data_IF_492866933907
#
_entry.id   IF_492866933907
#
_cell.length_a   1.000
_cell.length_b   1.000
_cell.length_c   1.000
_cell.angle_alpha   90.00
_cell.angle_beta   90.00
_cell.angle_gamma   90.00
#
_symmetry.space_group_name_H-M   'P 1'
#
loop_
_entity.id
_entity.type
_entity.pdbx_description
1 polymer ?
#
# COMPACT_ATOMS: atom_id res chain seq x y z
N UNK A 1 -57.30 17.37 -31.17
CA UNK A 1 -56.77 17.93 -30.03
C UNK A 1 -56.74 16.35 -29.23
N UNK A 2 -56.40 15.15 -29.78
CA UNK A 2 -56.08 13.54 -29.11
C UNK A 2 -54.68 13.07 -28.71
N UNK A 3 -53.98 13.38 -29.58
CA UNK A 3 -52.62 13.04 -29.08
C UNK A 3 -51.28 14.18 -27.86
N UNK A 4 -51.78 15.35 -27.81
CA UNK A 4 -51.26 15.60 -26.88
C UNK A 4 -51.24 15.43 -25.82
N UNK A 5 -52.47 14.73 -25.12
CA UNK A 5 -52.30 14.28 -23.88
C UNK A 5 -51.50 12.99 -23.40
N UNK A 6 -51.63 12.34 -24.81
CA UNK A 6 -50.93 11.23 -24.80
C UNK A 6 -49.38 10.80 -24.52
N UNK A 7 -48.81 12.16 -25.04
CA UNK A 7 -47.54 12.29 -25.20
C UNK A 7 -47.42 12.96 -23.31
N UNK A 8 -48.16 13.81 -23.05
CA UNK A 8 -48.30 13.88 -21.58
C UNK A 8 -48.41 12.77 -20.65
N UNK A 9 -49.06 11.73 -20.84
CA UNK A 9 -49.34 10.60 -20.40
C UNK A 9 -48.10 9.91 -19.80
N UNK A 10 -47.02 9.75 -21.43
CA UNK A 10 -45.87 9.23 -21.58
C UNK A 10 -44.90 9.71 -20.83
N UNK A 11 -44.95 11.05 -20.72
CA UNK A 11 -43.57 11.42 -19.64
C UNK A 11 -44.20 11.57 -18.79
N UNK A 12 -45.29 11.49 -17.63
CA UNK A 12 -45.38 11.07 -16.13
C UNK A 12 -45.26 9.99 -16.55
N UNK A 13 -45.71 8.48 -17.05
CA UNK A 13 -44.82 6.94 -17.09
C UNK A 13 -43.33 7.51 -16.80
N UNK A 14 -42.91 7.89 -17.65
CA UNK A 14 -41.43 8.00 -17.55
C UNK A 14 -40.90 8.75 -16.22
N UNK A 15 -41.47 9.39 -15.83
CA UNK A 15 -41.25 10.51 -14.44
C UNK A 15 -41.20 9.63 -13.50
N UNK A 16 -41.99 8.49 -13.17
CA UNK A 16 -42.51 7.85 -11.99
C UNK A 16 -41.44 6.65 -12.13
N UNK A 17 -41.34 6.30 -13.05
CA UNK A 17 -40.23 5.24 -13.73
C UNK A 17 -38.76 5.49 -12.82
N UNK A 18 -38.30 6.78 -13.27
CA UNK A 18 -37.39 7.60 -12.76
C UNK A 18 -37.11 7.40 -11.26
N UNK A 19 -37.78 8.19 -10.76
CA UNK A 19 -38.50 8.21 -9.57
C UNK A 19 -38.41 6.86 -8.71
N UNK A 20 -38.94 6.04 -8.97
CA UNK A 20 -38.86 4.03 -8.67
C UNK A 20 -37.08 3.98 -8.92
N UNK A 21 -36.88 4.22 -9.94
CA UNK A 21 -35.55 3.93 -9.67
C UNK A 21 -34.55 4.47 -8.85
N UNK A 22 -34.65 5.67 -8.91
CA UNK A 22 -34.06 6.83 -7.86
C UNK A 22 -33.98 6.19 -6.54
N UNK A 23 -35.65 5.95 -6.08
CA UNK A 23 -35.83 5.06 -4.52
C UNK A 23 -34.87 3.40 -4.29
N UNK A 24 -34.55 2.73 -5.49
CA UNK A 24 -33.82 1.58 -5.39
C UNK A 24 -32.70 1.90 -4.98
N UNK A 25 -31.79 2.61 -5.93
CA UNK A 25 -30.46 3.38 -5.45
C UNK A 25 -30.47 3.44 -4.16
N UNK A 26 -31.25 4.42 -3.64
CA UNK A 26 -31.25 5.55 -2.78
C UNK A 26 -31.24 4.64 -1.19
N UNK A 27 -29.92 3.38 -0.83
CA UNK A 27 -29.44 3.13 0.34
C UNK A 27 -29.91 4.35 1.64
N UNK A 28 -30.50 3.87 2.39
CA UNK A 28 -30.53 4.51 2.95
C UNK A 28 -29.31 5.05 4.00
N UNK A 29 -29.36 6.66 4.12
CA UNK A 29 -27.98 7.30 4.47
C UNK A 29 -28.02 7.07 5.96
N UNK A 30 -27.56 5.92 6.28
CA UNK A 30 -27.48 5.99 7.81
C UNK A 30 -27.00 7.30 8.89
N UNK A 31 -28.32 8.14 9.21
CA UNK A 31 -28.07 8.89 10.05
C UNK A 31 -27.42 8.96 11.52
N UNK A 32 -25.91 8.78 11.05
CA UNK A 32 -25.60 8.56 12.44
C UNK A 32 -25.78 10.07 13.71
N UNK A 33 -26.36 9.42 14.58
CA UNK A 33 -26.80 10.25 15.25
C UNK A 33 -25.64 11.12 15.46
N UNK A 34 -25.90 12.86 15.95
CA UNK A 34 -25.00 13.57 16.35
C UNK A 34 -25.73 13.51 18.20
N UNK A 35 -25.30 12.87 18.73
CA UNK A 35 -25.33 12.86 19.99
C UNK A 35 -23.81 11.69 20.69
N UNK A 36 -22.76 12.62 20.76
CA UNK A 36 -21.56 12.67 21.82
C UNK A 36 -20.31 13.25 21.16
N UNK A 37 -21.01 14.28 21.21
CA UNK A 37 -19.48 15.05 21.46
C UNK A 37 -18.72 15.36 23.08
N UNK A 38 -18.28 14.57 23.47
CA UNK A 38 -17.32 14.67 24.39
C UNK A 38 -16.41 13.55 24.26
N UNK A 39 -16.56 12.19 24.20
CA UNK A 39 -15.63 11.03 24.49
C UNK A 39 -15.03 10.68 23.00
N UNK A 40 -15.35 11.08 21.60
CA UNK A 40 -14.90 10.83 20.73
C UNK A 40 -13.45 11.18 20.54
N UNK A 41 -12.66 12.16 20.96
CA UNK A 41 -11.54 12.63 21.31
C UNK A 41 -10.23 11.52 21.59
N UNK A 42 -10.59 10.94 22.73
CA UNK A 42 -9.74 9.64 22.94
C UNK A 42 -9.96 8.60 22.10
N UNK A 43 -11.08 7.59 21.85
CA UNK A 43 -11.03 6.82 21.30
C UNK A 43 -10.51 6.57 19.60
N UNK A 44 -10.46 7.85 18.80
CA UNK A 44 -9.69 8.07 17.68
C UNK A 44 -8.58 8.10 17.43
N UNK A 45 -7.79 8.46 18.99
CA UNK A 45 -6.79 8.78 19.24
C UNK A 45 -5.74 7.14 19.64
N UNK A 46 -6.45 6.66 20.02
CA UNK A 46 -6.21 5.33 20.17
C UNK A 46 -6.06 4.09 19.11
N UNK A 47 -7.20 4.29 18.25
CA UNK A 47 -7.44 3.80 17.12
C UNK A 47 -6.83 4.12 15.90
N UNK A 48 -6.21 5.40 16.03
CA UNK A 48 -5.32 5.87 15.06
C UNK A 48 -3.56 5.41 15.46
N UNK A 49 -3.59 5.22 16.90
CA UNK A 49 -2.26 4.84 17.44
C UNK A 49 -2.06 2.65 17.29
N UNK A 50 -3.23 2.29 17.49
CA UNK A 50 -3.11 0.74 17.38
C UNK A 50 -2.71 0.55 15.94
N UNK A 51 -3.57 1.13 14.82
CA UNK A 51 -3.61 1.15 13.94
C UNK A 51 -1.80 1.46 13.05
N UNK A 52 -1.63 2.45 13.54
CA UNK A 52 -0.15 2.54 13.58
C UNK A 52 1.02 1.71 13.81
N UNK A 53 0.78 1.30 15.26
CA UNK A 53 1.74 -0.12 15.68
C UNK A 53 1.02 -0.90 15.02
N UNK A 54 -0.04 -1.33 14.37
CA UNK A 54 -0.09 -2.38 13.59
C UNK A 54 0.69 -2.36 12.11
N UNK A 55 0.99 -0.95 11.62
CA UNK A 55 1.42 -0.99 10.44
C UNK A 55 3.01 -0.94 11.27
N UNK A 56 3.24 -0.50 11.87
CA UNK A 56 4.83 -0.89 12.00
C UNK A 56 5.01 -2.47 12.47
N UNK A 57 4.48 -3.40 12.55
CA UNK A 57 4.54 -4.78 13.06
C UNK A 57 4.87 -5.70 11.84
N UNK A 58 3.65 -4.96 10.85
CA UNK A 58 3.62 -5.81 9.45
C UNK A 58 4.38 -4.91 8.75
N UNK A 59 4.67 -3.98 8.78
CA UNK A 59 5.98 -3.41 7.86
C UNK A 59 7.39 -3.79 8.09
N UNK A 60 7.72 -4.19 9.52
CA UNK A 60 8.71 -4.98 9.75
C UNK A 60 9.10 -6.34 9.44
N UNK A 61 7.65 -7.12 9.33
CA UNK A 61 7.49 -8.43 9.73
C UNK A 61 7.70 -8.50 8.09
N UNK A 62 7.19 -8.32 7.11
CA UNK A 62 7.11 -8.20 5.97
C UNK A 62 8.56 -7.65 5.17
N UNK A 63 8.87 -6.82 5.55
CA UNK A 63 10.57 -6.29 5.16
C UNK A 63 11.34 -7.25 5.34
N UNK A 64 11.57 -8.17 6.55
CA UNK A 64 12.25 -8.97 7.04
C UNK A 64 12.25 -10.03 5.75
N UNK A 65 10.35 -10.82 5.66
CA UNK A 65 10.83 -11.44 4.99
C UNK A 65 11.02 -11.35 3.68
N UNK A 66 11.18 -10.01 3.20
CA UNK A 66 11.58 -10.05 1.26
C UNK A 66 13.14 -9.57 1.80
N UNK A 67 13.81 -9.23 2.61
CA UNK A 67 15.28 -9.44 2.65
C UNK A 67 15.98 -10.42 3.04
N UNK A 68 15.13 -11.55 3.62
CA UNK A 68 15.47 -12.71 3.83
C UNK A 68 15.98 -13.26 2.33
N UNK A 69 14.87 -13.40 1.55
CA UNK A 69 14.52 -14.05 0.32
C UNK A 69 15.66 -13.62 -0.34
N UNK A 70 16.37 -12.37 -0.29
CA UNK A 70 16.99 -11.50 -1.44
C UNK A 70 18.54 -12.03 -0.73
N UNK A 71 18.51 -11.71 0.47
CA UNK A 71 19.76 -12.19 0.49
C UNK A 71 20.32 -14.25 0.61
N UNK A 72 19.34 -14.68 0.59
CA UNK A 72 19.31 -16.14 -0.09
C UNK A 72 19.54 -16.13 -1.67
N UNK A 73 18.70 -15.30 -1.96
CA UNK A 73 19.09 -15.32 -3.82
C UNK A 73 20.21 -14.52 -4.01
N UNK A 74 20.71 -13.55 -3.42
CA UNK A 74 22.07 -12.60 -3.37
C UNK A 74 23.54 -13.78 -3.26
N UNK A 75 23.14 -14.54 -2.63
CA UNK A 75 24.17 -15.97 -2.51
C UNK A 75 24.06 -16.97 -2.97
N UNK A 76 23.10 -17.15 -4.08
CA UNK A 76 23.12 -17.99 -5.36
C UNK A 76 23.90 -17.79 -6.50
N UNK A 77 24.85 -18.80 -6.80
CA UNK A 77 25.58 -18.56 -8.35
C UNK A 77 24.50 -18.38 -9.71
N UNK A 78 23.16 -18.47 -9.40
CA UNK A 78 22.19 -18.37 -10.31
C UNK A 78 21.43 -17.33 -10.19
N UNK A 79 21.73 -16.46 -9.38
CA UNK A 79 21.12 -15.10 -9.26
C UNK A 79 21.18 -14.23 -10.89
N UNK A 80 19.85 -13.47 -11.10
CA UNK A 80 19.14 -13.34 -12.03
C UNK A 80 18.56 -12.14 -11.72
N UNK A 81 18.47 -10.87 -12.67
CA UNK A 81 18.20 -9.27 -12.23
C UNK A 81 16.65 -9.62 -12.59
N UNK A 82 15.36 -10.31 -13.04
CA UNK A 82 14.41 -10.90 -12.72
C UNK A 82 13.66 -10.67 -11.48
N UNK A 83 14.66 -11.59 -10.56
CA UNK A 83 13.99 -11.94 -9.10
C UNK A 83 14.83 -10.89 -8.47
N UNK A 84 15.83 -10.00 -8.80
CA UNK A 84 15.99 -9.06 -8.11
C UNK A 84 15.10 -7.89 -7.97
N UNK A 85 14.50 -7.61 -9.57
CA UNK A 85 13.68 -6.87 -9.58
C UNK A 85 12.06 -7.16 -9.19
N UNK A 86 11.81 -8.08 -8.95
CA UNK A 86 10.30 -8.40 -7.96
C UNK A 86 10.58 -8.53 -6.79
N UNK A 87 11.59 -8.86 -6.37
CA UNK A 87 12.40 -8.19 -4.67
C UNK A 87 11.78 -6.83 -4.30
N UNK A 88 12.54 -6.02 -5.75
CA UNK A 88 12.37 -4.81 -5.65
C UNK A 88 11.05 -3.64 -5.62
N UNK A 89 10.00 -4.78 -6.40
CA UNK A 89 8.58 -4.85 -6.19
C UNK A 89 8.03 -4.95 -5.45
N UNK A 90 8.19 -5.92 -5.04
CA UNK A 90 7.55 -6.17 -3.63
C UNK A 90 8.25 -4.91 -2.11
N UNK A 91 9.09 -5.07 -2.17
CA UNK A 91 9.78 -4.04 -1.18
C UNK A 91 8.55 -2.08 -1.27
N UNK A 92 8.92 -1.94 -2.68
CA UNK A 92 8.09 -0.88 -3.01
C UNK A 92 6.83 -0.68 -3.10
N UNK A 93 6.29 -2.12 -2.81
CA UNK A 93 4.21 -1.79 -2.88
C UNK A 93 3.94 -2.14 -0.97
N UNK A 94 5.19 -1.65 -0.37
CA UNK A 94 5.06 -1.62 1.16
C UNK A 94 4.30 -0.60 1.58
N UNK A 95 3.16 -0.71 2.18
CA UNK A 95 3.17 0.80 2.96
C UNK A 95 4.05 1.05 4.41
N UNK A 96 5.02 2.41 4.18
CA UNK A 96 5.98 2.75 4.84
C UNK A 96 5.70 3.67 6.17
N UNK A 97 6.12 3.80 7.23
CA UNK A 97 5.44 4.24 7.61
C UNK A 97 6.93 5.35 8.32
N UNK A 98 6.61 6.55 8.12
CA UNK A 98 7.64 7.70 8.44
C UNK A 98 8.85 7.38 9.06
N UNK A 99 9.06 6.48 10.15
CA UNK A 99 10.23 6.50 10.90
C UNK A 99 10.99 5.66 10.04
N UNK A 100 10.34 4.70 9.40
CA UNK A 100 11.46 3.71 8.61
C UNK A 100 11.49 3.93 6.92
N UNK A 101 11.25 5.49 6.74
CA UNK A 101 11.24 5.69 5.48
C UNK A 101 12.09 5.89 4.95
N UNK A 102 13.59 6.39 5.41
CA UNK A 102 14.81 6.28 5.23
C UNK A 102 15.73 4.71 5.17
N UNK A 103 15.07 3.97 6.02
CA UNK A 103 15.35 2.73 5.86
C UNK A 103 15.08 1.80 4.42
N UNK A 104 13.69 2.24 4.21
CA UNK A 104 12.78 1.78 3.15
C UNK A 104 13.82 2.20 1.96
N UNK A 105 13.96 3.67 1.49
CA UNK A 105 14.60 3.77 0.67
C UNK A 105 16.36 3.50 0.36
N UNK A 106 17.12 3.13 1.30
CA UNK A 106 18.07 2.42 1.73
C UNK A 106 18.05 1.31 0.86
N UNK A 107 17.21 0.48 1.30
CA UNK A 107 16.93 -0.86 1.32
C UNK A 107 16.55 -0.90 -0.44
N UNK A 108 15.62 -0.13 -0.90
CA UNK A 108 15.27 0.08 -2.05
C UNK A 108 16.71 0.39 -3.28
N UNK A 109 17.25 1.58 -2.71
CA UNK A 109 18.74 1.89 -3.34
C UNK A 109 19.65 0.44 -3.51
N UNK A 110 19.98 -0.26 -2.20
CA UNK A 110 20.73 -1.34 -1.88
C UNK A 110 20.37 -2.50 -3.55
N UNK A 111 19.05 -2.59 -3.86
CA UNK A 111 18.70 -3.33 -5.13
C UNK A 111 18.54 -3.17 -6.03
N UNK A 112 18.73 -1.55 -6.12
CA UNK A 112 19.27 -1.16 -8.18
C UNK A 112 20.45 -1.10 -8.03
N UNK A 113 21.46 -0.78 -6.66
CA UNK A 113 23.18 -1.49 -7.29
C UNK A 113 22.98 -2.75 -7.45
N UNK A 114 22.28 -3.66 -6.86
CA UNK A 114 22.60 -5.08 -7.33
C UNK A 114 22.20 -5.15 -8.59
N UNK A 115 20.59 -4.84 -8.95
CA UNK A 115 20.41 -4.75 -10.49
C UNK A 115 21.63 -4.21 -11.49
N UNK A 116 22.48 -3.17 -11.03
CA UNK A 116 23.15 -2.47 -11.88
C UNK A 116 24.35 -3.56 -11.91
N UNK A 117 24.99 -4.32 -11.30
CA UNK A 117 25.76 -4.95 -10.66
C UNK A 117 24.96 -6.07 -11.99
N UNK A 118 24.28 -6.78 -11.89
CA UNK A 118 23.37 -7.94 -12.83
C UNK A 118 23.55 -7.20 -14.14
N UNK A 119 23.47 -5.96 -14.77
CA UNK A 119 23.31 -5.69 -15.92
C UNK A 119 24.53 -5.35 -16.61
N UNK A 120 25.58 -4.75 -15.84
CA UNK A 120 26.93 -4.46 -16.21
C UNK A 120 28.17 -5.08 -15.91
N UNK A 121 27.97 -5.60 -15.06
CA UNK A 121 28.74 -6.67 -14.38
C UNK A 121 29.97 -6.38 -13.78
N UNK A 122 30.10 -4.77 -12.59
CA UNK A 122 30.42 -4.46 -11.95
C UNK A 122 30.68 -4.80 -10.90
N UNK A 123 31.68 -5.21 -10.09
CA UNK A 123 31.69 -5.83 -8.75
C UNK A 123 31.38 -4.72 -7.72
N UNK A 124 32.07 -3.48 -8.28
CA UNK A 124 31.81 -2.18 -7.23
C UNK A 124 30.51 -2.09 -6.60
N UNK A 125 29.03 -2.16 -7.47
CA UNK A 125 27.53 -2.34 -7.39
C UNK A 125 27.64 -3.37 -6.41
N UNK A 126 27.53 -4.90 -6.84
CA UNK A 126 27.55 -5.13 -6.32
C UNK A 126 27.99 -5.48 -4.54
N UNK A 127 29.10 -4.92 -4.15
CA UNK A 127 29.63 -4.97 -3.07
C UNK A 127 29.09 -3.82 -2.37
N UNK A 128 28.80 -2.50 -3.01
CA UNK A 128 28.19 -1.39 -2.35
C UNK A 128 26.72 -1.84 -2.01
N UNK A 129 25.76 -2.68 -3.08
CA UNK A 129 24.17 -3.23 -2.09
C UNK A 129 24.41 -3.76 -1.17
N UNK A 130 25.55 -4.89 -1.27
CA UNK A 130 25.85 -5.69 0.24
C UNK A 130 26.23 -4.48 1.44
N UNK A 131 27.29 -3.67 0.98
CA UNK A 131 27.62 -2.95 2.21
C UNK A 131 26.01 -2.16 2.74
N UNK A 132 25.44 -1.41 1.77
CA UNK A 132 24.11 -0.85 1.97
C UNK A 132 23.67 -1.88 3.14
N UNK A 133 23.31 -2.59 2.54
CA UNK A 133 22.00 -3.53 3.25
C UNK A 133 22.57 -4.55 5.04
N UNK A 134 24.30 -4.24 5.00
CA UNK A 134 24.79 -4.52 6.27
C UNK A 134 24.58 -3.31 7.95
N UNK A 135 24.92 -1.81 6.59
CA UNK A 135 24.87 -0.97 7.57
C UNK A 135 23.25 -0.45 8.17
N UNK A 136 22.55 -1.04 6.96
CA UNK A 136 20.93 -0.85 7.78
C UNK A 136 20.57 -1.98 8.58
N UNK A 137 21.52 -3.20 8.52
CA UNK A 137 21.01 -4.21 9.46
C UNK A 137 21.94 -3.93 11.14
N UNK A 138 22.62 -3.05 10.84
CA UNK A 138 23.55 -2.44 12.18
C UNK A 138 22.87 -1.43 12.94
N UNK A 139 22.16 -0.44 11.86
CA UNK A 139 21.29 0.49 12.88
C UNK A 139 20.17 0.07 13.31
N UNK A 140 19.35 -1.10 12.42
CA UNK A 140 18.15 -1.62 13.12
C UNK A 140 18.17 -3.19 13.03
N UNK A 141 18.20 -3.46 14.21
CA UNK A 141 18.94 -5.06 14.94
C UNK A 141 17.75 -5.31 15.21
N UNK A 142 16.41 -5.29 14.35
CA UNK A 142 15.28 -6.07 13.89
C UNK A 142 15.36 -6.60 12.69
N UNK A 143 16.02 -6.47 11.41
CA UNK A 143 16.28 -7.00 10.68
C UNK A 143 17.36 -8.01 10.42
N UNK A 144 18.15 -7.81 11.53
CA UNK A 144 19.06 -9.51 12.08
C UNK A 144 18.38 -10.85 12.17
#
# INVERSE_FOLDING_TARGET
>A
MANKSKIFIFFIIILLIIAVYLAVISKPAKQDQAEKQNDAKTNNVVDAMLNLDLLKKSYKAETKVILANYLRIAQDETINIESVKQTKEQLLSLKVPIEFKELHLNLVLALDEMEDYLENGDEADKRKSQEMIEQEKTKHEWLN
#
